data_IF_161851443411
#
_entry.id   IF_161851443411
#
_cell.length_a   1.000
_cell.length_b   1.000
_cell.length_c   1.000
_cell.angle_alpha   90.00
_cell.angle_beta   90.00
_cell.angle_gamma   90.00
#
_symmetry.space_group_name_H-M   'P 1'
#
loop_
_entity.id
_entity.type
_entity.pdbx_description
1 polymer ?
#
# COMPACT_ATOMS: atom_id res chain seq x y z
N UNK A 1 -2.04 -7.84 9.02
CA UNK A 1 -3.32 -7.27 8.27
C UNK A 1 -1.68 -6.67 7.42
N UNK A 2 -1.30 -7.99 6.28
CA UNK A 2 -0.12 -7.81 5.40
C UNK A 2 -0.63 -7.20 4.34
N UNK A 3 -0.22 -5.74 4.10
CA UNK A 3 -0.39 -5.13 2.70
C UNK A 3 0.68 -5.81 1.23
N UNK A 4 0.00 -5.76 0.40
CA UNK A 4 1.17 -6.20 -0.70
C UNK A 4 2.07 -4.91 -0.90
N UNK A 5 3.45 -4.74 -0.05
CA UNK A 5 4.04 -4.13 -0.29
C UNK A 5 4.41 -3.57 -1.39
N UNK A 6 4.36 -4.06 -2.59
CA UNK A 6 5.26 -3.60 -3.91
C UNK A 6 3.27 -2.55 -4.42
N UNK A 7 2.45 -3.26 -4.21
CA UNK A 7 1.26 -1.74 -4.81
C UNK A 7 1.95 -0.59 -3.64
N UNK A 8 1.50 -1.06 -2.46
CA UNK A 8 2.07 0.44 -1.13
C UNK A 8 3.11 1.42 -2.23
N UNK A 9 4.33 0.39 -2.19
CA UNK A 9 5.04 0.93 -2.63
C UNK A 9 5.10 2.04 -3.43
N UNK A 10 4.81 1.13 -4.59
CA UNK A 10 4.38 2.03 -6.36
C UNK A 10 3.69 3.10 -5.84
N UNK A 11 2.38 2.99 -5.18
CA UNK A 11 1.53 4.09 -5.33
C UNK A 11 1.89 5.51 -4.23
N UNK A 12 3.14 4.95 -3.54
CA UNK A 12 3.32 5.59 -2.52
C UNK A 12 4.77 6.76 -3.69
N UNK A 13 4.86 6.25 -4.72
CA UNK A 13 5.92 7.13 -5.32
C UNK A 13 5.34 8.32 -5.98
N UNK A 14 3.73 8.14 -6.07
CA UNK A 14 2.85 9.68 -6.59
C UNK A 14 2.34 10.67 -5.91
N UNK A 15 2.71 11.77 -5.96
CA UNK A 15 2.15 12.89 -4.97
C UNK A 15 0.61 12.79 -5.65
N UNK A 16 -0.26 12.84 -4.59
CA UNK A 16 -1.79 12.62 -5.10
C UNK A 16 -2.48 14.30 -5.07
N UNK A 17 -1.40 15.22 -4.25
CA UNK A 17 -1.86 16.66 -4.21
C UNK A 17 -1.21 17.62 -5.92
N UNK A 18 -1.02 16.72 -6.49
CA UNK A 18 -0.54 16.79 -7.55
C UNK A 18 -1.33 16.17 -8.59
N UNK A 19 -2.21 17.51 -9.85
CA UNK A 19 -2.87 16.57 -10.37
C UNK A 19 -2.47 15.55 -12.13
N UNK A 20 -1.13 16.23 -12.50
CA UNK A 20 -0.13 15.95 -13.11
C UNK A 20 0.36 14.46 -12.58
N UNK A 21 1.02 14.40 -11.30
CA UNK A 21 1.48 13.23 -11.06
C UNK A 21 -0.14 12.20 -10.48
N UNK A 22 -0.90 12.49 -10.37
CA UNK A 22 -2.30 11.49 -10.07
C UNK A 22 -2.44 11.24 -11.37
N UNK A 23 -2.52 11.73 -12.81
CA UNK A 23 -2.97 11.23 -13.84
C UNK A 23 -1.90 9.76 -14.26
N UNK A 24 -0.79 10.06 -13.81
CA UNK A 24 0.68 8.72 -14.24
C UNK A 24 0.37 8.27 -13.32
N UNK A 25 -0.03 8.11 -11.92
CA UNK A 25 -0.62 7.08 -11.26
C UNK A 25 -1.60 6.43 -11.56
N UNK A 26 -2.54 7.29 -12.34
CA UNK A 26 -3.69 6.26 -12.57
C UNK A 26 -3.68 5.41 -13.96
N UNK A 27 -2.26 5.76 -14.77
CA UNK A 27 -1.82 5.12 -15.98
C UNK A 27 -0.91 3.83 -15.49
N UNK A 28 -0.62 4.01 -14.34
CA UNK A 28 0.55 3.10 -13.82
C UNK A 28 -0.10 1.52 -13.24
N UNK A 29 -1.05 2.15 -12.56
CA UNK A 29 -2.35 0.86 -12.18
C UNK A 29 -3.15 0.70 -13.20
N UNK A 30 -3.24 1.00 -14.26
CA UNK A 30 -3.67 0.61 -15.46
C UNK A 30 -2.90 -0.41 -16.50
N UNK A 31 -1.14 0.02 -16.50
CA UNK A 31 -0.21 -1.03 -16.89
C UNK A 31 -0.02 -1.96 -16.47
N UNK A 32 0.04 -1.59 -15.13
CA UNK A 32 0.52 -2.67 -13.44
C UNK A 32 -1.22 -4.32 -13.61
N UNK A 33 -2.25 -4.04 -13.95
CA UNK A 33 -3.37 -4.52 -14.05
C UNK A 33 -3.00 -5.38 -15.65
N UNK A 34 -2.89 -4.69 -16.41
CA UNK A 34 -2.86 -5.42 -17.78
C UNK A 34 -1.50 -5.74 -17.75
N UNK A 35 -0.15 -5.67 -17.48
CA UNK A 35 0.58 -6.80 -17.03
C UNK A 35 -0.02 -7.66 -16.21
N UNK A 36 -0.16 -7.99 -14.80
CA UNK A 36 -0.97 -9.17 -14.11
C UNK A 36 -1.73 -10.00 -15.23
N UNK A 37 -2.91 -9.50 -15.81
CA UNK A 37 -3.68 -10.39 -17.15
C UNK A 37 -3.06 -11.08 -17.63
N UNK A 38 -1.94 -10.07 -18.79
CA UNK A 38 -1.22 -11.25 -19.20
C UNK A 38 -0.12 -11.69 -18.97
N UNK A 39 0.47 -11.59 -17.46
CA UNK A 39 1.16 -12.56 -16.76
C UNK A 39 0.89 -13.87 -16.56
N UNK A 40 -0.73 -13.81 -16.42
CA UNK A 40 -1.40 -15.03 -15.91
C UNK A 40 -1.82 -15.75 -17.02
N UNK A 41 -2.29 -15.36 -18.31
CA UNK A 41 -1.67 -15.92 -19.27
C UNK A 41 -1.54 -16.72 -19.73
N UNK A 42 0.03 -16.23 -19.98
CA UNK A 42 1.17 -16.35 -20.39
C UNK A 42 1.78 -17.61 -19.16
N UNK A 43 1.46 -17.47 -18.11
CA UNK A 43 1.52 -18.54 -16.73
C UNK A 43 1.26 -19.90 -16.82
N UNK A 44 -0.32 -19.76 -17.10
CA UNK A 44 -1.34 -21.02 -17.77
C UNK A 44 -1.53 -21.48 -19.11
N UNK A 45 -0.49 -21.11 -19.74
CA UNK A 45 -0.20 -21.41 -21.40
C UNK A 45 0.96 -21.63 -21.93
N UNK A 46 2.32 -21.03 -21.72
CA UNK A 46 3.51 -20.58 -22.02
C UNK A 46 3.96 -21.65 -20.98
N UNK A 47 3.76 -21.36 -19.63
CA UNK A 47 5.26 -22.37 -18.32
C UNK A 47 4.64 -23.38 -18.40
N UNK A 48 3.28 -23.85 -18.67
CA UNK A 48 2.43 -25.06 -18.52
C UNK A 48 3.13 -25.69 -20.02
N UNK A 49 3.52 -25.39 -21.06
CA UNK A 49 3.82 -25.61 -22.42
C UNK A 49 5.80 -26.18 -22.49
N UNK A 50 6.10 -25.18 -21.11
CA UNK A 50 7.48 -25.44 -20.84
C UNK A 50 7.90 -25.95 -19.92
N UNK A 51 6.83 -26.55 -18.76
CA UNK A 51 7.15 -27.55 -18.09
C UNK A 51 6.48 -28.85 -18.90
N UNK A 52 5.82 -29.51 -19.67
CA UNK A 52 5.32 -30.31 -19.69
C UNK A 52 6.33 -30.82 -20.94
N UNK A 53 6.65 -30.10 -21.88
CA UNK A 53 7.60 -30.48 -23.04
C UNK A 53 9.17 -30.34 -23.27
N UNK A 54 9.36 -29.62 -22.02
CA UNK A 54 11.06 -29.12 -21.38
C UNK A 54 11.14 -29.56 -20.37
N UNK A 55 10.49 -30.01 -19.51
CA UNK A 55 10.61 -30.40 -18.20
C UNK A 55 10.80 -29.13 -16.98
N UNK A 56 10.57 -29.88 -15.94
CA UNK A 56 10.33 -28.91 -15.34
C UNK A 56 11.69 -27.99 -13.75
N UNK A 57 12.98 -28.21 -14.89
CA UNK A 57 13.72 -28.04 -14.66
C UNK A 57 14.29 -26.68 -15.51
N UNK A 58 14.08 -26.47 -16.77
CA UNK A 58 13.69 -25.40 -17.38
C UNK A 58 12.55 -24.63 -16.89
N UNK A 59 11.32 -24.71 -16.43
CA UNK A 59 10.21 -23.92 -16.19
C UNK A 59 10.88 -23.28 -14.57
N UNK A 60 11.82 -23.63 -13.80
CA UNK A 60 12.11 -23.12 -12.37
C UNK A 60 13.65 -22.70 -13.17
N UNK A 61 14.06 -22.71 -13.87
CA UNK A 61 15.69 -21.95 -14.58
C UNK A 61 14.50 -20.54 -15.21
N UNK A 62 13.68 -20.18 -15.95
CA UNK A 62 13.02 -19.19 -16.59
C UNK A 62 12.55 -18.17 -15.43
N UNK A 63 11.43 -19.13 -14.36
CA UNK A 63 11.34 -18.16 -13.47
C UNK A 63 12.11 -17.49 -12.52
N UNK A 64 13.27 -18.27 -12.45
CA UNK A 64 14.93 -18.14 -11.56
C UNK A 64 14.86 -16.56 -11.99
N UNK A 65 15.20 -16.12 -13.68
CA UNK A 65 15.75 -15.40 -14.39
C UNK A 65 14.56 -14.49 -14.01
N UNK A 66 13.43 -14.54 -14.62
CA UNK A 66 12.38 -13.64 -14.75
C UNK A 66 12.26 -12.75 -13.16
N UNK A 67 12.65 -13.77 -11.73
CA UNK A 67 12.30 -12.79 -10.99
C UNK A 67 14.70 -12.08 -10.39
N UNK A 68 15.15 -12.49 -11.29
CA UNK A 68 16.73 -11.77 -11.14
C UNK A 68 16.35 -10.53 -11.74
N UNK A 69 15.65 -10.79 -12.97
CA UNK A 69 15.31 -9.43 -13.90
C UNK A 69 14.50 -8.31 -13.07
N UNK A 70 13.47 -9.02 -12.19
CA UNK A 70 12.50 -7.89 -11.50
C UNK A 70 13.72 -7.21 -10.29
N UNK A 71 14.14 -8.33 -9.82
CA UNK A 71 14.89 -7.70 -8.77
C UNK A 71 16.26 -6.82 -8.89
N UNK A 72 17.16 -6.98 -9.76
CA UNK A 72 17.72 -6.48 -10.38
C UNK A 72 17.40 -4.50 -10.94
N UNK A 73 15.88 -5.20 -11.91
CA UNK A 73 15.09 -3.40 -11.96
C UNK A 73 14.65 -2.49 -10.54
N UNK A 74 14.74 -3.16 -9.68
CA UNK A 74 14.29 -2.26 -8.03
C UNK A 74 15.11 -2.03 -7.34
N UNK A 75 16.63 -2.68 -7.71
CA UNK A 75 17.89 -2.61 -7.00
C UNK A 75 18.49 -0.79 -8.18
N UNK A 76 18.37 -1.30 -9.41
CA UNK A 76 18.31 -0.13 -9.87
C UNK A 76 17.89 0.94 -9.60
N UNK A 77 16.48 1.14 -9.83
CA UNK A 77 15.67 1.99 -9.10
C UNK A 77 15.65 2.78 -7.98
N UNK A 78 16.61 2.21 -7.04
CA UNK A 78 16.71 2.74 -5.15
C UNK A 78 17.16 4.14 -5.07
N UNK A 79 17.67 4.36 -6.01
CA UNK A 79 18.16 6.38 -5.86
C UNK A 79 17.02 6.91 -6.34
N UNK A 80 16.13 6.28 -7.18
CA UNK A 80 15.36 7.19 -7.85
C UNK A 80 13.19 7.00 -6.67
N UNK A 81 13.63 6.40 -5.62
CA UNK A 81 12.53 6.02 -4.79
C UNK A 81 12.33 7.18 -3.81
N UNK A 82 11.00 7.63 -3.68
CA UNK A 82 10.38 7.98 -2.97
C UNK A 82 10.38 7.77 -1.30
N UNK A 83 11.23 7.62 -0.62
CA UNK A 83 10.77 6.58 0.86
C UNK A 83 9.95 7.51 1.75
N UNK A 84 8.83 7.04 2.58
CA UNK A 84 8.02 8.03 3.29
C UNK A 84 8.49 7.74 4.44
N UNK A 85 8.84 8.89 5.40
CA UNK A 85 9.46 8.59 6.99
C UNK A 85 8.26 7.41 7.46
N UNK A 86 9.13 6.54 7.90
CA UNK A 86 8.38 5.59 8.73
C UNK A 86 7.54 6.28 10.04
N UNK A 87 5.79 6.38 9.61
CA UNK A 87 4.80 6.58 10.40
C UNK A 87 4.49 5.78 11.27
N UNK A 88 4.69 5.53 12.52
CA UNK A 88 5.03 4.13 13.45
C UNK A 88 3.56 3.23 13.76
N UNK A 89 3.48 2.34 14.04
CA UNK A 89 2.36 1.10 14.36
C UNK A 89 1.44 1.98 13.84
N UNK A 90 0.30 2.05 13.01
CA UNK A 90 -1.05 2.06 13.66
C UNK A 90 -2.07 1.35 14.54
N UNK A 91 -1.42 0.65 14.99
CA UNK A 91 -2.00 -0.10 16.04
C UNK A 91 -1.84 0.30 17.93
N UNK A 92 -0.74 1.03 17.69
CA UNK A 92 -0.20 2.43 19.35
C UNK A 92 -1.83 3.23 19.29
N UNK A 93 -2.17 3.87 18.53
CA UNK A 93 -3.42 4.85 18.39
C UNK A 93 -4.26 3.98 18.72
N UNK A 94 -4.31 3.29 18.13
CA UNK A 94 -5.53 2.76 18.16
C UNK A 94 -5.86 1.41 19.92
N UNK A 95 -4.73 0.96 19.87
CA UNK A 95 -4.60 0.51 21.61
C UNK A 95 -4.94 1.70 22.28
N UNK A 96 -4.32 2.83 22.41
CA UNK A 96 -4.93 3.76 23.07
C UNK A 96 -5.91 4.51 23.27
N UNK A 97 -7.03 4.21 21.98
CA UNK A 97 -8.08 4.52 22.60
C UNK A 97 -8.61 3.50 23.22
N UNK A 98 -8.94 2.06 22.77
CA UNK A 98 -9.31 1.13 23.07
C UNK A 98 -8.78 1.34 24.93
N UNK A 99 -8.09 0.81 25.54
CA UNK A 99 -7.78 1.25 26.71
C UNK A 99 -8.07 2.58 27.06
N UNK A 100 -7.90 3.78 26.67
CA UNK A 100 -8.99 4.63 27.47
C UNK A 100 -10.39 4.88 27.47
N UNK A 101 -10.56 4.16 26.47
CA UNK A 101 -12.20 4.08 26.64
C UNK A 101 -12.91 3.30 27.57
N UNK A 102 -12.16 2.27 27.38
CA UNK A 102 -12.22 0.86 28.73
C UNK A 102 -11.95 1.78 30.01
N UNK A 103 -10.82 2.45 30.52
CA UNK A 103 -10.48 3.07 31.59
C UNK A 103 -11.69 3.91 31.81
N UNK A 104 -12.12 4.96 30.90
CA UNK A 104 -12.96 6.33 30.92
C UNK A 104 -14.35 5.75 31.04
N UNK A 105 -14.89 4.46 30.75
CA UNK A 105 -16.50 4.42 30.56
C UNK A 105 -17.23 4.34 31.45
N UNK A 106 -17.02 4.83 32.50
CA UNK A 106 -17.37 5.47 34.03
C UNK A 106 -17.43 6.63 34.54
N UNK A 107 -16.72 7.50 33.20
CA UNK A 107 -17.00 9.21 33.04
C UNK A 107 -18.27 9.61 33.21
N UNK A 108 -18.71 10.44 33.25
CA UNK A 108 -20.15 10.95 32.45
C UNK A 108 -19.35 12.43 31.31
N UNK A 109 -20.51 12.07 30.28
CA UNK A 109 -20.27 12.37 29.25
C UNK A 109 -20.16 14.20 28.99
N UNK A 110 -18.43 14.64 28.66
CA UNK A 110 -18.74 16.17 28.54
C UNK A 110 -19.83 16.98 27.91
N UNK A 111 -20.03 17.35 28.52
CA UNK A 111 -21.57 18.67 27.54
C UNK A 111 -20.66 19.34 26.69
N UNK A 112 -19.48 19.77 26.81
CA UNK A 112 -18.67 20.57 25.61
C UNK A 112 -17.72 19.28 24.27
N UNK A 113 -18.24 19.73 23.07
CA UNK A 113 -17.25 18.29 21.79
C UNK A 113 -16.18 19.27 21.89
N UNK A 114 -15.69 20.30 22.54
CA UNK A 114 -13.88 20.82 22.67
C UNK A 114 -12.96 20.15 23.27
N UNK A 115 -13.66 19.20 24.34
CA UNK A 115 -12.73 19.06 25.61
C UNK A 115 -12.42 17.49 24.62
N UNK A 116 -12.95 16.75 23.74
CA UNK A 116 -12.48 15.40 23.10
C UNK A 116 -11.13 15.52 22.31
N UNK A 117 -10.64 14.46 22.93
CA UNK A 117 -8.51 14.40 22.02
C UNK A 117 -8.83 14.67 20.14
N UNK A 118 -8.71 15.89 20.15
CA UNK A 118 -8.26 15.95 18.24
C UNK A 118 -7.24 16.40 18.46
N UNK A 119 -5.79 15.77 17.98
CA UNK A 119 -4.73 15.95 18.07
C UNK A 119 -4.47 16.62 16.86
N UNK A 120 -3.68 17.56 16.55
CA UNK A 120 -3.49 18.53 15.58
C UNK A 120 -2.26 17.73 14.33
N UNK A 121 -2.43 17.21 13.71
CA UNK A 121 -1.62 16.09 13.08
C UNK A 121 -1.28 16.91 11.59
N UNK A 122 0.39 17.39 11.67
CA UNK A 122 0.72 17.82 10.41
C UNK A 122 0.62 17.43 8.93
N UNK A 123 -0.20 18.17 8.00
CA UNK A 123 -0.60 17.14 6.92
C UNK A 123 -1.98 16.62 6.78
N UNK A 124 -2.79 17.18 8.09
CA UNK A 124 -4.00 15.95 7.51
C UNK A 124 -4.96 17.54 7.62
N UNK A 125 -5.83 17.08 6.86
CA UNK A 125 -6.97 17.93 6.61
C UNK A 125 -8.03 17.46 7.47
N UNK A 126 -8.25 18.85 8.65
CA UNK A 126 -9.07 19.06 10.27
C UNK A 126 -11.07 18.53 9.09
N UNK A 127 -11.08 17.34 9.91
CA UNK A 127 -12.47 17.22 9.58
C UNK A 127 -13.68 17.77 10.39
N UNK A 128 -14.39 18.83 9.55
CA UNK A 128 -15.75 19.44 10.03
C UNK A 128 -16.45 18.50 10.82
N UNK A 129 -16.19 19.17 12.25
CA UNK A 129 -17.78 18.74 13.13
C UNK A 129 -18.96 18.75 12.81
N UNK A 130 -19.75 17.45 12.81
CA UNK A 130 -21.25 17.61 12.06
C UNK A 130 -21.52 18.54 13.42
N UNK A 131 -22.99 19.46 13.06
CA UNK A 131 -23.56 20.41 13.78
C UNK A 131 -25.14 19.82 14.37
N UNK A 132 -25.08 18.20 14.24
CA UNK A 132 -26.63 17.84 14.61
C UNK A 132 -26.26 16.76 15.76
N UNK A 133 -26.53 17.21 16.93
CA UNK A 133 -26.77 16.42 18.19
C UNK A 133 -28.29 16.37 18.37
#
# INVERSE_FOLDING_TARGET
>A
VHKPSLESFGADQFDETDHGERRKKTSFFNWWFFGACSGTLLGVSAFVYVTEHLGWGVGFAVLAVVLAIVFLSLLIGTPYYRYKVPRGSPLTPMLQVFVAAMAKKKLPLPSDPSQLYDPVVPGRRRVSHTSRM
#
